data_IF_252029555923
#
_entry.id   IF_252029555923
#
_cell.length_a   1.000
_cell.length_b   1.000
_cell.length_c   1.000
_cell.angle_alpha   90.00
_cell.angle_beta   90.00
_cell.angle_gamma   90.00
#
_symmetry.space_group_name_H-M   'P 1'
#
loop_
_entity.id
_entity.type
_entity.pdbx_description
1 polymer ?
#
# COMPACT_ATOMS: atom_id res chain seq x y z
N UNK A 1 -25.73 20.81 1.57
CA UNK A 1 -24.94 20.81 1.77
C UNK A 1 -24.15 21.56 2.94
N UNK A 2 -23.25 20.45 3.87
CA UNK A 2 -22.66 21.41 4.74
C UNK A 2 -21.57 21.97 4.31
N UNK A 3 -21.42 23.53 4.53
CA UNK A 3 -20.68 24.29 4.74
C UNK A 3 -19.08 23.47 5.06
N UNK A 4 -18.04 23.45 4.69
CA UNK A 4 -16.72 22.96 5.69
C UNK A 4 -16.25 23.88 6.26
N UNK A 5 -16.65 23.72 7.71
CA UNK A 5 -16.43 24.88 8.25
C UNK A 5 -14.36 25.14 8.31
N UNK A 6 -13.89 26.02 8.88
CA UNK A 6 -12.03 26.05 8.31
C UNK A 6 -12.03 25.16 9.34
N UNK A 7 -11.94 24.53 10.30
CA UNK A 7 -11.98 23.59 11.45
C UNK A 7 -12.22 22.34 10.97
N UNK A 8 -12.93 22.06 10.20
CA UNK A 8 -12.94 20.69 9.27
C UNK A 8 -12.14 20.62 8.36
N UNK A 9 -12.08 21.42 7.58
CA UNK A 9 -10.50 21.92 6.48
C UNK A 9 -9.56 21.44 7.48
N UNK A 10 -9.02 22.51 8.36
CA UNK A 10 -7.98 22.17 8.97
C UNK A 10 -7.80 20.45 9.90
N UNK A 11 -8.77 19.97 10.10
CA UNK A 11 -8.50 18.29 10.63
C UNK A 11 -8.07 17.59 8.95
N UNK A 12 -9.14 18.05 7.91
CA UNK A 12 -8.32 17.51 6.79
C UNK A 12 -7.10 17.20 6.23
N UNK A 13 -6.43 18.49 6.44
CA UNK A 13 -5.02 18.61 6.22
C UNK A 13 -4.04 18.17 7.50
N UNK A 14 -4.81 18.04 8.68
CA UNK A 14 -4.18 17.28 9.49
C UNK A 14 -3.96 15.81 9.48
N UNK A 15 -4.77 15.41 9.15
CA UNK A 15 -5.10 13.99 8.92
C UNK A 15 -4.14 13.73 7.28
N UNK A 16 -4.28 14.22 6.61
CA UNK A 16 -3.51 14.35 4.95
C UNK A 16 -2.00 13.88 5.16
N UNK A 17 -1.54 15.04 6.37
CA UNK A 17 -0.29 15.74 6.65
C UNK A 17 0.51 14.63 7.49
N UNK A 18 0.07 13.84 9.00
CA UNK A 18 0.03 12.62 9.21
C UNK A 18 0.00 11.63 8.62
N UNK A 19 -0.69 11.06 8.08
CA UNK A 19 -1.16 9.41 7.18
C UNK A 19 -0.06 9.82 5.98
N UNK A 20 0.25 10.93 5.31
CA UNK A 20 1.72 11.07 4.75
C UNK A 20 3.21 10.89 5.26
N UNK A 21 3.17 11.37 6.55
CA UNK A 21 4.32 11.35 7.22
C UNK A 21 4.49 9.83 7.52
N UNK A 22 3.50 8.93 8.34
CA UNK A 22 3.25 7.96 8.27
C UNK A 22 3.71 6.90 7.04
N UNK A 23 2.87 7.31 5.91
CA UNK A 23 3.52 6.50 4.50
C UNK A 23 4.93 6.67 3.92
N UNK A 24 5.80 8.06 4.67
CA UNK A 24 7.06 8.01 4.18
C UNK A 24 7.97 7.42 5.28
N UNK A 25 7.61 6.69 6.40
CA UNK A 25 8.62 5.68 6.75
C UNK A 25 8.71 4.18 6.38
N UNK A 26 9.33 4.17 5.18
CA UNK A 26 9.32 3.06 4.56
C UNK A 26 9.83 1.90 4.88
N UNK A 27 10.00 0.89 5.28
CA UNK A 27 10.30 -0.74 6.08
C UNK A 27 11.62 -0.45 5.51
N UNK A 28 12.06 -1.08 4.13
CA UNK A 28 13.05 -1.79 3.35
C UNK A 28 13.98 -0.65 4.05
N UNK A 29 14.35 0.84 3.89
CA UNK A 29 15.08 2.22 3.64
C UNK A 29 15.19 1.79 5.42
N UNK A 30 14.24 2.38 6.42
CA UNK A 30 14.58 1.75 7.73
C UNK A 30 15.67 1.06 8.30
N UNK A 31 15.12 -0.24 7.72
CA UNK A 31 15.50 -1.06 7.78
C UNK A 31 16.86 -1.52 7.16
N UNK A 32 17.10 -1.34 6.46
CA UNK A 32 19.01 -1.12 5.50
C UNK A 32 19.72 0.16 6.52
N UNK A 33 19.09 1.30 6.80
CA UNK A 33 19.97 1.99 7.40
C UNK A 33 20.34 2.31 9.01
N UNK A 34 19.58 1.67 9.33
CA UNK A 34 19.57 0.89 10.98
C UNK A 34 21.00 -0.69 11.29
N UNK A 35 20.25 -1.37 10.48
CA UNK A 35 21.42 -2.70 10.36
C UNK A 35 22.59 -2.20 9.48
N UNK A 36 22.45 -1.85 8.12
CA UNK A 36 23.47 -2.19 7.38
C UNK A 36 24.35 -0.95 6.96
N UNK A 37 23.85 0.47 7.33
CA UNK A 37 23.98 1.63 7.00
C UNK A 37 24.02 1.96 6.09
N UNK A 38 22.95 1.85 5.09
CA UNK A 38 22.96 1.76 3.67
C UNK A 38 21.87 2.41 2.99
N UNK A 39 21.51 2.84 1.83
CA UNK A 39 19.97 3.14 1.44
C UNK A 39 19.52 1.69 -0.02
N UNK A 40 19.70 0.61 0.62
CA UNK A 40 19.41 -0.55 -0.62
C UNK A 40 17.56 -0.55 -0.29
N UNK A 41 16.70 -0.40 -1.04
CA UNK A 41 15.19 -0.11 -1.31
C UNK A 41 14.87 -1.66 -2.00
N UNK A 42 15.51 -2.87 -2.21
CA UNK A 42 15.78 -3.90 -2.61
C UNK A 42 16.32 -5.00 -1.77
N UNK A 43 15.55 -5.21 -0.17
CA UNK A 43 16.28 -5.45 0.94
C UNK A 43 16.10 -6.92 1.16
N UNK A 44 14.77 -7.59 0.84
CA UNK A 44 15.05 -8.70 0.46
C UNK A 44 15.60 -9.79 -0.83
N UNK A 45 16.34 -9.19 -1.30
CA UNK A 45 16.81 -9.78 -2.29
C UNK A 45 18.70 -9.54 -1.74
N UNK A 46 18.87 -8.31 -1.26
CA UNK A 46 20.09 -8.41 -0.60
C UNK A 46 20.49 -9.21 0.99
N UNK A 47 19.73 -8.79 1.35
CA UNK A 47 19.97 -9.00 2.76
C UNK A 47 19.28 -10.22 4.01
N UNK A 48 18.27 -11.04 3.02
CA UNK A 48 17.24 -12.39 3.01
C UNK A 48 16.41 -12.37 3.99
N UNK A 49 15.66 -12.85 4.06
CA UNK A 49 14.21 -13.40 5.07
C UNK A 49 14.23 -13.06 6.42
N UNK A 50 15.22 -13.30 7.25
CA UNK A 50 14.94 -12.54 8.33
C UNK A 50 14.87 -11.15 8.70
N UNK A 51 15.76 -10.01 7.89
CA UNK A 51 15.28 -8.70 7.85
C UNK A 51 13.64 -8.28 7.04
N UNK A 52 13.54 -9.09 6.33
CA UNK A 52 12.21 -9.15 5.48
C UNK A 52 10.89 -9.25 6.33
N UNK A 53 10.64 -9.61 7.58
CA UNK A 53 9.91 -9.74 8.82
C UNK A 53 9.77 -8.20 9.15
N UNK A 54 10.83 -6.95 9.56
CA UNK A 54 11.27 -5.91 9.93
C UNK A 54 10.14 -4.82 9.13
N UNK A 55 10.61 -5.41 7.55
CA UNK A 55 10.66 -4.59 6.58
C UNK A 55 8.61 -4.34 6.86
N UNK A 56 7.94 -5.86 6.53
CA UNK A 56 6.47 -6.51 6.65
C UNK A 56 5.90 -5.29 7.87
N UNK A 57 6.77 -5.66 9.21
CA UNK A 57 6.02 -4.98 10.49
C UNK A 57 5.82 -3.31 10.54
N UNK A 58 6.84 -2.75 9.93
CA UNK A 58 6.87 -1.61 9.76
C UNK A 58 5.79 -0.79 8.70
N UNK A 59 6.15 -1.95 7.52
CA UNK A 59 5.12 -1.30 6.49
C UNK A 59 3.42 -1.44 7.24
N UNK A 60 2.96 -2.36 7.83
CA UNK A 60 2.05 -2.84 8.47
C UNK A 60 1.19 -1.91 9.57
N UNK A 61 2.64 -1.48 10.32
CA UNK A 61 2.59 -0.45 11.79
C UNK A 61 2.02 1.07 10.97
N UNK A 62 2.22 0.94 9.78
CA UNK A 62 2.35 2.41 9.37
C UNK A 62 1.06 2.95 8.68
N UNK A 63 0.17 1.97 8.17
CA UNK A 63 -0.88 1.43 7.46
C UNK A 63 -1.84 1.58 8.70
N UNK A 64 -1.59 1.01 9.73
CA UNK A 64 -2.44 0.94 10.94
C UNK A 64 -2.83 2.22 11.70
N UNK A 65 -1.38 3.14 11.34
CA UNK A 65 -1.50 4.32 12.35
C UNK A 65 -2.38 4.99 11.49
N UNK A 66 -2.03 4.96 10.44
CA UNK A 66 -2.57 5.81 8.89
C UNK A 66 -4.36 5.67 9.16
N UNK A 67 -4.64 4.14 9.07
CA UNK A 67 -6.20 4.44 9.14
C UNK A 67 -6.89 4.57 10.46
N UNK A 68 -6.28 4.54 11.35
CA UNK A 68 -6.66 4.29 12.68
C UNK A 68 -6.63 6.26 13.31
N UNK A 69 -5.80 6.93 12.52
CA UNK A 69 -5.62 8.67 12.54
C UNK A 69 -7.05 8.82 11.69
N UNK A 70 -7.22 9.07 10.15
CA UNK A 70 -8.33 8.67 10.52
C UNK A 70 -9.66 8.29 10.42
N UNK A 71 -10.01 7.30 11.13
CA UNK A 71 -10.94 6.89 11.80
C UNK A 71 -11.03 7.44 12.82
N UNK A 72 -10.08 7.74 13.75
CA UNK A 72 -10.65 8.81 14.55
C UNK A 72 -11.21 10.00 14.34
N UNK A 73 -10.15 10.98 13.54
CA UNK A 73 -10.43 12.21 13.61
C UNK A 73 -12.12 12.73 12.99
N UNK A 74 -12.27 11.60 11.41
CA UNK A 74 -13.52 11.89 10.89
C UNK A 74 -14.32 11.33 11.33
N UNK A 75 -14.16 10.14 12.53
CA UNK A 75 -15.33 9.56 12.96
C UNK A 75 -16.03 10.57 13.93
N UNK A 76 -15.19 10.85 15.37
CA UNK A 76 -15.13 11.60 16.32
C UNK A 76 -15.77 13.28 15.66
N UNK A 77 -15.19 14.04 14.54
CA UNK A 77 -15.10 15.43 14.67
C UNK A 77 -16.37 15.79 13.36
N UNK A 78 -16.14 14.80 12.43
CA UNK A 78 -17.14 15.08 11.28
C UNK A 78 -18.38 13.81 10.71
N UNK A 79 -18.32 12.66 12.11
CA UNK A 79 -19.38 11.57 11.41
C UNK A 79 -18.93 10.73 10.60
N UNK A 80 -17.65 10.86 9.33
CA UNK A 80 -17.41 10.17 8.16
C UNK A 80 -16.02 9.06 8.26
N UNK A 81 -16.70 8.18 9.49
CA UNK A 81 -15.77 7.66 9.62
C UNK A 81 -15.11 6.73 8.55
N UNK A 82 -15.87 5.96 7.58
CA UNK A 82 -15.05 5.24 6.66
C UNK A 82 -14.32 6.32 5.77
N UNK A 83 -14.92 7.19 5.22
CA UNK A 83 -14.54 8.38 4.27
C UNK A 83 -12.91 8.83 4.81
N UNK A 84 -12.83 9.01 6.21
CA UNK A 84 -11.52 9.04 6.94
C UNK A 84 -10.71 8.29 7.07
N UNK A 85 -11.15 6.80 6.66
CA UNK A 85 -10.00 5.84 6.48
C UNK A 85 -9.51 5.55 5.33
N UNK A 86 -10.55 5.40 4.38
CA UNK A 86 -10.15 5.56 2.89
C UNK A 86 -8.92 7.29 2.92
N UNK A 87 -9.68 8.03 3.25
CA UNK A 87 -8.52 9.41 2.83
C UNK A 87 -7.46 8.85 3.33
N UNK A 88 -7.32 8.96 4.65
CA UNK A 88 -6.25 8.30 5.33
C UNK A 88 -4.90 7.69 4.65
N UNK A 89 -5.83 6.60 4.29
CA UNK A 89 -5.17 5.37 3.35
C UNK A 89 -4.63 5.78 2.39
N UNK A 90 -4.99 6.90 1.45
CA UNK A 90 -4.51 7.38 0.45
C UNK A 90 -3.09 8.37 0.54
N UNK A 91 -3.67 9.28 1.75
CA UNK A 91 -1.81 10.06 2.03
C UNK A 91 -0.78 8.67 2.41
N UNK A 92 -1.48 7.79 2.96
CA UNK A 92 -0.27 6.83 3.43
C UNK A 92 0.33 5.92 2.35
N UNK A 93 -0.65 5.83 1.26
CA UNK A 93 -0.22 5.03 0.24
C UNK A 93 1.06 6.31 -0.66
N UNK A 94 0.69 7.53 -0.80
CA UNK A 94 1.05 8.92 -1.40
C UNK A 94 2.59 8.63 -0.86
N UNK A 95 2.49 9.20 0.55
CA UNK A 95 3.67 9.07 1.19
C UNK A 95 4.76 7.75 1.16
N UNK A 96 4.51 6.48 0.64
CA UNK A 96 4.94 5.94 0.87
C UNK A 96 5.61 5.20 -0.92
N UNK A 97 4.77 6.10 -1.80
CA UNK A 97 5.65 6.19 -3.41
C UNK A 97 6.24 7.14 -3.53
N UNK A 98 5.96 8.39 -2.82
CA UNK A 98 6.55 9.34 -2.74
C UNK A 98 7.37 10.10 -1.69
N UNK A 99 8.46 9.51 -0.84
CA UNK A 99 8.41 10.13 1.04
C UNK A 99 9.66 10.90 0.23
N UNK A 100 8.87 12.46 1.31
CA UNK A 100 9.98 13.40 0.85
C UNK A 100 10.93 13.36 1.47
N UNK A 101 11.30 12.88 2.92
CA UNK A 101 12.85 11.93 3.21
C UNK A 101 13.72 11.25 2.07
N UNK A 102 13.03 10.94 1.39
CA UNK A 102 14.05 9.80 0.46
C UNK A 102 13.94 10.54 -1.08
N UNK A 103 13.98 11.33 -1.26
CA UNK A 103 14.11 12.63 -2.80
C UNK A 103 12.89 11.88 -3.62
N UNK A 104 11.97 11.71 -2.71
CA UNK A 104 10.60 11.25 -3.47
C UNK A 104 10.34 10.21 -4.56
N UNK A 105 11.29 9.02 -4.03
CA UNK A 105 11.70 8.01 -4.69
C UNK A 105 11.65 6.65 -3.60
N UNK A 106 10.12 6.20 -3.07
CA UNK A 106 9.94 5.32 -2.59
C UNK A 106 9.60 3.79 -3.22
N UNK A 107 8.69 2.96 -2.47
CA UNK A 107 8.18 1.79 -2.92
C UNK A 107 7.07 1.76 -4.18
N UNK A 108 6.51 0.21 -4.22
CA UNK A 108 5.38 0.01 -5.03
C UNK A 108 4.22 0.25 -4.10
N UNK A 109 4.92 0.43 -3.03
CA UNK A 109 3.34 -0.04 -2.11
C UNK A 109 2.35 -1.25 -1.56
N UNK A 110 2.90 -2.34 -2.52
CA UNK A 110 2.37 -3.51 -2.74
C UNK A 110 1.47 -4.08 -1.33
N UNK A 111 2.72 -4.12 -0.66
CA UNK A 111 2.66 -4.88 1.54
C UNK A 111 1.83 -3.66 2.28
N UNK A 112 2.19 -2.54 1.80
CA UNK A 112 1.38 -1.59 2.59
C UNK A 112 -0.18 -0.95 2.13
N UNK A 113 -0.11 -1.31 0.94
CA UNK A 113 -1.87 -1.35 0.00
C UNK A 113 -2.76 -2.63 0.25
N UNK A 114 -1.84 -3.65 0.72
CA UNK A 114 -2.11 -5.20 0.72
C UNK A 114 -2.85 -5.17 2.53
N UNK A 115 -2.00 -4.27 3.38
CA UNK A 115 -2.51 -4.37 4.86
C UNK A 115 -3.79 -3.47 4.96
N UNK A 116 -3.45 -2.21 3.88
CA UNK A 116 -4.68 -1.60 4.06
C UNK A 116 -6.22 -2.04 3.35
N UNK A 117 -6.32 -3.07 2.78
CA UNK A 117 -7.02 -3.67 2.49
C UNK A 117 -7.86 -4.50 3.98
N UNK A 118 -6.95 -5.43 4.24
CA UNK A 118 -7.35 -5.67 5.60
C UNK A 118 -7.80 -4.94 6.69
N UNK A 119 -7.72 -3.72 6.36
CA UNK A 119 -7.94 -2.64 7.68
C UNK A 119 -9.19 -1.94 7.04
N UNK A 120 -9.39 -1.82 6.26
CA UNK A 120 -10.67 -1.56 5.45
C UNK A 120 -11.90 -2.02 5.46
N UNK A 121 -11.91 -2.95 4.92
CA UNK A 121 -12.88 -4.48 4.54
C UNK A 121 -12.37 -5.60 4.84
N UNK A 122 -12.34 -6.12 5.30
CA UNK A 122 -11.84 -7.79 5.22
C UNK A 122 -12.29 -8.75 4.10
N UNK A 123 -13.74 -8.21 3.43
CA UNK A 123 -14.38 -8.54 1.76
C UNK A 123 -13.43 -8.13 0.55
N UNK A 124 -13.45 -7.04 0.56
CA UNK A 124 -12.47 -6.38 0.26
C UNK A 124 -11.51 -6.94 -0.18
N UNK A 125 -10.75 -7.00 1.10
CA UNK A 125 -9.20 -7.94 1.39
C UNK A 125 -9.03 -9.22 0.58
N UNK A 126 -10.26 -10.21 1.17
CA UNK A 126 -10.41 -11.42 0.89
C UNK A 126 -10.32 -11.59 -1.06
N UNK A 127 -11.14 -10.68 -1.79
CA UNK A 127 -10.99 -10.41 -3.08
C UNK A 127 -9.56 -10.06 -3.79
N UNK A 128 -8.98 -8.91 -3.19
CA UNK A 128 -7.77 -8.51 -3.54
C UNK A 128 -6.57 -9.86 -3.28
N UNK A 129 -6.43 -9.92 -2.29
CA UNK A 129 -5.50 -11.06 -2.28
C UNK A 129 -5.34 -12.43 -2.54
N UNK A 130 -6.85 -12.62 -2.51
CA UNK A 130 -7.63 -13.92 -3.73
C UNK A 130 -6.86 -13.99 -4.83
N UNK A 131 -7.33 -12.71 -5.56
CA UNK A 131 -6.74 -12.63 -7.02
C UNK A 131 -5.06 -12.06 -7.23
N UNK A 132 -4.35 -11.82 -6.32
CA UNK A 132 -3.05 -12.11 -5.89
C UNK A 132 -2.56 -13.11 -5.51
N UNK A 133 -2.78 -14.07 -4.66
CA UNK A 133 -2.40 -15.20 -4.28
C UNK A 133 -2.57 -16.16 -5.67
N UNK A 134 -3.98 -16.26 -5.93
CA UNK A 134 -4.38 -17.06 -7.63
C UNK A 134 -3.38 -16.72 -8.62
N UNK A 135 -3.20 -15.45 -9.03
CA UNK A 135 -2.48 -15.71 -10.13
C UNK A 135 -1.01 -15.20 -9.85
N UNK A 136 -0.22 -14.91 -8.63
CA UNK A 136 0.79 -15.35 -8.06
C UNK A 136 1.37 -17.16 -8.10
N UNK A 137 0.59 -17.76 -7.58
CA UNK A 137 0.84 -19.36 -7.42
C UNK A 137 0.52 -19.85 -9.19
N UNK A 138 -0.02 -19.34 -9.83
CA UNK A 138 -0.20 -20.16 -11.24
C UNK A 138 0.97 -19.27 -12.42
N UNK A 139 0.61 -18.31 -12.02
CA UNK A 139 2.04 -17.67 -13.44
C UNK A 139 3.19 -17.17 -12.43
N UNK A 140 3.35 -17.47 -11.06
CA UNK A 140 4.87 -17.09 -10.56
C UNK A 140 4.86 -15.08 -10.68
N UNK A 141 3.89 -14.63 -11.12
CA UNK A 141 4.61 -13.34 -11.31
C UNK A 141 3.71 -12.49 -10.47
N UNK A 142 4.94 -12.08 -9.59
CA UNK A 142 4.07 -11.35 -8.00
C UNK A 142 3.63 -9.62 -8.66
N UNK A 143 3.98 -9.31 -9.73
CA UNK A 143 3.60 -8.12 -10.24
C UNK A 143 2.53 -7.99 -11.26
N UNK A 144 1.95 -9.38 -11.67
CA UNK A 144 0.47 -9.38 -12.28
C UNK A 144 -0.73 -9.78 -10.98
N UNK A 145 -0.20 -10.59 -10.13
CA UNK A 145 -1.06 -10.64 -8.72
C UNK A 145 -1.40 -9.08 -7.94
N UNK A 146 -0.26 -8.10 -7.98
CA UNK A 146 -0.27 -6.76 -7.79
C UNK A 146 -1.85 -5.98 -8.23
N UNK A 147 -0.55 -6.17 -9.41
CA UNK A 147 -1.63 -4.89 -10.34
C UNK A 147 -3.23 -5.25 -10.82
N UNK A 148 -3.42 -6.83 -10.38
CA UNK A 148 -5.23 -7.31 -10.30
C UNK A 148 -5.52 -6.84 -8.97
N UNK A 149 -4.49 -7.27 -7.79
CA UNK A 149 -5.73 -7.00 -6.83
C UNK A 149 -5.71 -5.99 -6.77
N UNK A 150 -4.86 -4.50 -7.12
CA UNK A 150 -5.11 -3.41 -6.63
C UNK A 150 -6.08 -2.95 -7.92
N UNK A 151 -6.56 -3.52 -8.90
CA UNK A 151 -7.60 -3.31 -10.18
C UNK A 151 -8.94 -3.64 -9.38
N UNK A 152 -8.60 -4.65 -8.74
CA UNK A 152 -10.04 -5.40 -7.94
C UNK A 152 -10.84 -4.32 -6.70
N UNK A 153 -9.58 -3.01 -6.03
CA UNK A 153 -10.15 -2.43 -5.18
C UNK A 153 -11.44 -1.54 -5.67
N UNK A 154 -11.40 -0.73 -6.18
CA UNK A 154 -12.40 -0.34 -6.87
C UNK A 154 -13.72 -0.60 -7.29
N UNK A 155 -13.21 -1.69 -8.19
CA UNK A 155 -14.80 -2.73 -8.18
C UNK A 155 -15.42 -3.12 -6.94
N UNK A 156 -14.41 -3.66 -6.34
CA UNK A 156 -15.05 -3.93 -4.73
C UNK A 156 -15.50 -3.49 -3.85
N UNK A 157 -14.87 -1.61 -3.72
CA UNK A 157 -15.65 -1.12 -3.19
C UNK A 157 -16.79 -0.68 -3.65
N UNK A 158 -16.74 -0.42 -4.94
CA UNK A 158 -18.23 -0.04 -5.40
C UNK A 158 -19.27 -0.90 -5.08
N UNK A 159 -19.12 -2.34 -5.24
CA UNK A 159 -19.88 -3.15 -4.73
C UNK A 159 -20.13 -3.68 -3.09
N UNK A 160 -19.45 -2.92 -2.24
CA UNK A 160 -19.66 -3.25 -1.29
C UNK A 160 -20.57 -2.19 0.01
N UNK A 161 -19.98 -1.09 -0.64
CA UNK A 161 -20.03 0.06 -0.31
C UNK A 161 -21.24 0.92 -1.46
N UNK A 162 -21.98 0.56 -1.75
CA UNK A 162 -22.58 1.18 -2.87
C UNK A 162 -23.45 2.63 -2.86
N UNK A 163 -23.61 3.34 -3.13
CA UNK A 163 -23.89 5.23 -2.92
C UNK A 163 -22.75 5.70 -2.58
N UNK A 164 -22.24 5.57 -1.93
CA UNK A 164 -20.91 6.02 -0.84
C UNK A 164 -19.60 6.40 -2.30
N UNK A 165 -20.24 7.53 -3.18
CA UNK A 165 -19.57 7.87 -4.61
C UNK A 165 -17.40 8.74 -3.74
N UNK A 166 -17.84 9.25 -2.53
CA UNK A 166 -16.58 9.32 -1.83
C UNK A 166 -15.38 8.73 -2.01
N UNK A 167 -15.43 7.23 -0.90
CA UNK A 167 -14.86 5.89 -0.71
C UNK A 167 -14.71 5.28 -2.07
N UNK A 168 -15.52 5.34 -3.36
CA UNK A 168 -15.45 4.99 -4.45
C UNK A 168 -14.15 5.34 -5.07
N UNK A 169 -14.22 6.90 -5.46
CA UNK A 169 -13.33 8.25 -5.68
C UNK A 169 -11.68 7.61 -4.86
N UNK A 170 -11.81 7.73 -3.66
CA UNK A 170 -10.75 7.39 -2.86
C UNK A 170 -10.07 6.18 -3.28
N UNK A 171 -10.76 5.14 -3.09
CA UNK A 171 -10.37 3.89 -3.97
C UNK A 171 -9.71 3.44 -5.39
N UNK A 172 -10.40 5.06 -6.01
CA UNK A 172 -9.79 4.60 -7.39
C UNK A 172 -8.64 5.34 -7.76
N UNK A 173 -8.27 6.43 -6.05
CA UNK A 173 -7.28 6.87 -6.63
C UNK A 173 -6.25 6.30 -6.06
N UNK A 174 -6.22 5.42 -5.26
CA UNK A 174 -5.03 4.62 -4.51
C UNK A 174 -4.88 3.56 -5.48
N UNK A 175 -6.11 2.85 -6.30
CA UNK A 175 -5.46 1.75 -7.32
C UNK A 175 -4.97 2.09 -8.89
N UNK A 176 -5.31 3.60 -8.86
CA UNK A 176 -4.59 4.37 -10.05
C UNK A 176 -2.50 4.67 -9.72
N UNK A 177 -2.60 4.77 -8.28
CA UNK A 177 -1.54 5.40 -8.04
C UNK A 177 -0.68 4.11 -7.80
N UNK A 178 -1.28 3.10 -7.10
CA UNK A 178 -0.18 1.62 -6.93
C UNK A 178 -0.45 0.75 -8.12
N UNK A 179 -1.10 0.82 -9.25
CA UNK A 179 -1.26 0.47 -10.73
C UNK A 179 0.48 1.45 -11.71
N UNK A 180 0.23 2.94 -11.00
CA UNK A 180 1.29 3.40 -12.16
C UNK A 180 2.42 3.55 -11.14
N UNK A 181 2.60 3.14 -9.92
CA UNK A 181 4.00 2.39 -9.49
C UNK A 181 4.25 1.20 -10.17
N UNK A 182 3.54 0.53 -10.37
CA UNK A 182 3.73 -0.72 -11.37
C UNK A 182 4.40 -0.75 -12.87
N UNK A 183 4.04 0.32 -12.95
CA UNK A 183 4.18 1.37 -14.90
C UNK A 183 5.51 0.02 -15.44
N UNK A 184 6.18 0.39 -14.69
CA UNK A 184 7.89 -0.90 -15.64
C UNK A 184 7.77 -2.31 -15.10
N UNK A 185 6.97 -2.40 -14.47
CA UNK A 185 6.91 -4.24 -14.42
C UNK A 185 5.39 -4.12 -15.27
N UNK A 186 4.15 -3.46 -15.83
CA UNK A 186 3.43 -3.61 -16.73
C UNK A 186 3.99 -3.70 -17.95
N UNK A 187 4.80 -2.94 -18.32
CA UNK A 187 5.85 -2.78 -19.64
C UNK A 187 6.74 -4.22 -19.46
N UNK A 188 7.66 -4.57 -18.51
CA UNK A 188 7.86 -5.95 -18.49
C UNK A 188 6.87 -7.06 -18.97
N UNK A 189 5.62 -7.29 -18.47
CA UNK A 189 4.33 -8.17 -18.29
C UNK A 189 4.29 -8.09 -19.69
N UNK A 190 4.26 -7.45 -20.43
CA UNK A 190 3.69 -7.03 -21.50
C UNK A 190 4.94 -7.43 -22.72
N UNK A 191 6.22 -7.31 -22.65
CA UNK A 191 7.03 -7.82 -23.05
C UNK A 191 7.79 -9.45 -22.63
N UNK A 192 7.18 -10.18 -22.02
CA UNK A 192 7.72 -11.15 -21.50
C UNK A 192 8.82 -11.55 -21.01
N UNK A 193 8.99 -9.84 -20.28
CA UNK A 193 10.58 -9.98 -19.97
C UNK A 193 10.55 -9.86 -18.03
N UNK A 194 9.47 -10.06 -17.49
CA UNK A 194 9.69 -9.81 -16.05
C UNK A 194 9.68 -11.46 -15.67
N UNK A 195 10.73 -10.85 -14.24
CA UNK A 195 11.10 -12.23 -13.42
C UNK A 195 10.12 -13.06 -12.62
N UNK A 196 9.57 -14.21 -13.37
CA UNK A 196 9.06 -15.06 -12.05
C UNK A 196 9.84 -15.42 -10.61
N UNK A 197 8.69 -15.59 -9.93
CA UNK A 197 9.49 -16.09 -8.77
C UNK A 197 9.89 -17.41 -8.39
N UNK A 198 11.01 -17.63 -8.30
CA UNK A 198 11.89 -18.80 -8.06
C UNK A 198 11.98 -19.22 -6.43
N UNK A 199 10.83 -20.46 -6.33
CA UNK A 199 11.39 -20.77 -4.87
C UNK A 199 12.98 -21.01 -4.91
N UNK A 200 13.47 -20.84 -3.70
CA UNK A 200 14.79 -21.29 -3.34
C UNK A 200 14.69 -22.76 -2.68
N UNK A 201 14.95 -23.71 -3.34
CA UNK A 201 15.33 -24.98 -2.80
C UNK A 201 16.56 -24.91 -2.40
N UNK A 202 16.84 -24.73 -1.32
CA UNK A 202 18.28 -25.34 -0.80
C UNK A 202 19.00 -26.32 -0.86
N UNK A 203 19.48 -26.60 -2.13
CA UNK A 203 20.40 -27.70 -2.03
C UNK A 203 21.49 -27.27 -1.95
N UNK A 204 21.90 -28.03 -1.29
CA UNK A 204 23.77 -27.98 -0.65
C UNK A 204 24.54 -27.24 -1.65
N UNK A 205 25.03 -26.38 -1.73
CA UNK A 205 26.56 -26.36 -2.51
C UNK A 205 26.93 -26.69 -3.74
N UNK A 206 27.27 -26.02 -4.50
CA UNK A 206 28.19 -25.86 -5.11
C UNK A 206 29.42 -25.02 -4.49
N UNK A 207 30.22 -25.08 -4.15
CA UNK A 207 31.87 -24.84 -4.10
C UNK A 207 32.15 -24.38 -5.28
#
# INVERSE_FOLDING_TARGET
>A
MHELTSAAVALMVCVAAGSYLAGCCNGAIITSFLFYHDDIRNFYRVYGGKFAVCVILIDMLKAFVAVKLGSIVFGEYLGLRLEGEYFSALFCVIGHIFPAFYSFKGGKGILCSGTLLLLLDWRIAAVGWGLFLLLWLTTRYVSLGSVTGAFSFPVTTLLFFRGNWTVFALSLAIAALVIWAHRSNIGRLLHGTESRFQWHTNGPGRS
#
